data_IF_628421675714
#
_entry.id   IF_628421675714
#
_cell.length_a   1.000
_cell.length_b   1.000
_cell.length_c   1.000
_cell.angle_alpha   90.00
_cell.angle_beta   90.00
_cell.angle_gamma   90.00
#
_symmetry.space_group_name_H-M   'P 1'
#
loop_
_entity.id
_entity.type
_entity.pdbx_description
1 polymer ?
#
# COMPACT_ATOMS: atom_id res chain seq x y z
N UNK A 1 -51.67 -7.70 -24.11
CA UNK A 1 -50.15 -8.43 -24.78
C UNK A 1 -49.34 -7.72 -24.69
N UNK A 2 -49.18 -7.31 -24.02
CA UNK A 2 -46.99 -6.94 -24.01
C UNK A 2 -46.25 -7.48 -24.15
N UNK A 3 -45.06 -6.57 -25.27
CA UNK A 3 -44.05 -6.99 -25.50
C UNK A 3 -42.86 -7.48 -24.24
N UNK A 4 -41.81 -9.04 -24.54
CA UNK A 4 -40.82 -9.27 -23.60
C UNK A 4 -39.73 -8.52 -23.79
N UNK A 5 -39.29 -8.73 -22.48
CA UNK A 5 -37.00 -8.80 -22.15
C UNK A 5 -36.98 -7.37 -22.08
N UNK A 6 -36.48 -7.24 -20.95
CA UNK A 6 -35.38 -6.39 -20.57
C UNK A 6 -34.12 -7.36 -21.16
N UNK A 7 -32.87 -7.00 -20.23
CA UNK A 7 -31.60 -6.88 -20.29
C UNK A 7 -30.40 -7.19 -21.10
N UNK A 8 -30.04 -6.14 -21.59
CA UNK A 8 -28.53 -5.61 -22.41
C UNK A 8 -27.85 -4.82 -21.59
N UNK A 9 -27.09 -4.56 -20.23
CA UNK A 9 -25.77 -4.93 -20.81
C UNK A 9 -25.08 -3.94 -21.03
N UNK A 10 -24.79 -3.50 -19.77
CA UNK A 10 -23.74 -2.05 -20.19
C UNK A 10 -22.33 -2.62 -19.33
N UNK A 11 -21.37 -2.97 -20.71
CA UNK A 11 -20.10 -3.61 -20.64
C UNK A 11 -19.51 -2.49 -21.53
N UNK A 12 -19.00 -1.27 -21.01
CA UNK A 12 -18.14 -0.40 -22.20
C UNK A 12 -17.92 0.57 -20.80
N UNK A 13 -16.48 -0.08 -20.30
CA UNK A 13 -15.53 0.75 -19.75
C UNK A 13 -14.46 0.09 -18.77
N UNK A 14 -13.68 -0.99 -19.31
CA UNK A 14 -12.85 -1.58 -18.20
C UNK A 14 -11.72 -2.13 -20.19
N UNK A 15 -11.19 -1.16 -20.52
CA UNK A 15 -9.77 -1.04 -20.74
C UNK A 15 -8.80 -1.08 -19.77
N UNK A 16 -8.14 -2.28 -19.30
CA UNK A 16 -7.41 -3.39 -20.26
C UNK A 16 -5.88 -3.32 -19.98
N UNK A 17 -5.18 -3.62 -18.14
CA UNK A 17 -4.17 -3.86 -18.38
C UNK A 17 -4.03 -5.58 -18.70
N UNK A 18 -3.59 -5.84 -19.10
CA UNK A 18 -2.89 -7.07 -19.81
C UNK A 18 -1.22 -6.81 -19.88
N UNK A 19 -0.83 -7.31 -18.48
CA UNK A 19 0.60 -7.16 -18.21
C UNK A 19 0.95 -8.74 -19.08
N UNK A 20 1.52 -8.61 -20.24
CA UNK A 20 1.52 -10.12 -20.70
C UNK A 20 3.05 -10.65 -20.38
N UNK A 21 3.49 -11.92 -19.74
CA UNK A 21 4.65 -12.44 -19.05
C UNK A 21 5.74 -12.97 -20.68
N UNK A 22 6.83 -11.93 -20.32
CA UNK A 22 8.02 -12.52 -21.01
C UNK A 22 9.29 -12.70 -19.80
N UNK A 23 9.83 -13.10 -19.53
CA UNK A 23 11.02 -14.27 -20.03
C UNK A 23 12.09 -13.89 -19.54
N UNK A 24 12.75 -14.71 -18.68
CA UNK A 24 14.07 -14.82 -18.46
C UNK A 24 15.05 -14.37 -19.48
N UNK A 25 16.13 -13.95 -19.09
CA UNK A 25 17.45 -15.01 -19.35
C UNK A 25 18.90 -13.74 -19.36
N UNK A 26 19.69 -14.03 -19.01
CA UNK A 26 21.14 -14.20 -19.30
C UNK A 26 22.06 -12.71 -18.64
N UNK A 27 22.91 -13.34 -18.01
CA UNK A 27 24.91 -12.69 -17.74
C UNK A 27 24.97 -12.06 -16.55
N UNK A 28 25.81 -12.31 -15.90
CA UNK A 28 27.11 -12.77 -15.55
C UNK A 28 28.34 -11.57 -15.43
N UNK A 29 28.97 -12.50 -14.69
CA UNK A 29 30.42 -11.51 -13.94
C UNK A 29 30.14 -10.31 -13.15
N UNK A 30 30.29 -10.83 -11.69
CA UNK A 30 31.55 -10.79 -11.30
C UNK A 30 32.79 -9.72 -10.36
N UNK A 31 32.50 -9.71 -8.80
CA UNK A 31 33.89 -9.69 -8.46
C UNK A 31 33.43 -9.38 -6.97
N UNK A 32 34.83 -10.32 -6.21
CA UNK A 32 35.56 -10.53 -4.96
C UNK A 32 34.85 -11.10 -3.84
N UNK A 33 35.37 -12.18 -3.29
CA UNK A 33 34.86 -13.16 -2.02
C UNK A 33 35.49 -12.18 -0.82
N UNK A 34 34.26 -12.30 0.40
CA UNK A 34 35.10 -12.74 1.58
C UNK A 34 34.89 -13.66 2.18
N UNK A 35 35.89 -14.39 2.93
CA UNK A 35 35.50 -15.73 3.33
C UNK A 35 34.79 -15.81 4.68
N UNK A 36 33.48 -15.79 4.68
CA UNK A 36 32.88 -16.50 5.82
C UNK A 36 32.93 -17.98 5.58
N UNK A 37 33.49 -18.99 6.21
CA UNK A 37 33.20 -20.12 6.50
C UNK A 37 31.72 -20.87 7.10
N UNK A 38 31.32 -21.40 6.64
CA UNK A 38 30.00 -22.03 7.24
C UNK A 38 28.71 -21.47 6.93
N UNK A 39 28.27 -20.97 5.54
CA UNK A 39 26.97 -21.44 5.34
C UNK A 39 26.89 -22.18 4.11
N UNK A 40 25.85 -23.18 3.99
CA UNK A 40 25.30 -23.79 3.23
C UNK A 40 24.90 -23.05 1.67
N UNK A 41 25.20 -23.34 0.53
CA UNK A 41 24.39 -21.81 -0.35
C UNK A 41 22.92 -22.69 -0.66
N UNK A 42 22.05 -22.12 0.63
CA UNK A 42 20.47 -22.10 0.69
C UNK A 42 20.31 -21.33 -0.44
N UNK A 43 19.65 -21.32 -1.01
CA UNK A 43 18.52 -20.25 -1.56
C UNK A 43 18.17 -19.29 -0.63
N UNK A 44 18.62 -17.96 -0.72
CA UNK A 44 17.79 -16.89 -0.09
C UNK A 44 17.27 -16.56 -0.57
N UNK A 45 16.36 -16.07 0.51
CA UNK A 45 14.96 -15.66 0.11
C UNK A 45 14.91 -14.47 -0.31
N UNK A 46 15.00 -13.86 -1.76
CA UNK A 46 15.33 -12.20 -2.28
C UNK A 46 14.24 -11.48 -2.18
N UNK A 47 14.05 -10.82 -0.71
CA UNK A 47 13.19 -9.74 0.12
C UNK A 47 13.70 -8.39 -1.44
N UNK A 48 11.45 -8.02 -1.51
CA UNK A 48 12.33 -6.69 -2.52
C UNK A 48 12.22 -6.23 -1.77
N UNK A 49 13.50 -4.87 -1.94
CA UNK A 49 13.63 -3.40 -1.41
C UNK A 49 12.65 -2.53 -2.36
N UNK A 50 12.87 -1.47 -1.98
CA UNK A 50 12.75 -0.24 -3.02
C UNK A 50 13.45 0.25 -3.60
N UNK A 51 14.50 -0.22 -3.71
CA UNK A 51 15.90 -0.12 -4.71
C UNK A 51 15.46 -1.21 -5.57
N UNK A 52 14.74 -1.75 -5.72
CA UNK A 52 14.52 -2.66 -6.46
C UNK A 52 13.34 -2.16 -7.76
N UNK A 53 12.74 -1.28 -7.42
CA UNK A 53 11.73 -0.59 -7.43
C UNK A 53 12.26 0.61 -8.67
N UNK A 54 11.76 1.05 -10.16
CA UNK A 54 11.84 2.19 -10.89
C UNK A 54 11.24 2.90 -10.39
N UNK A 55 12.10 4.52 -10.36
CA UNK A 55 11.80 5.57 -10.15
C UNK A 55 10.23 5.95 -10.17
N UNK A 56 9.56 5.42 -11.17
CA UNK A 56 8.62 5.72 -11.56
C UNK A 56 7.43 4.76 -10.15
N UNK A 57 7.65 3.78 -9.82
CA UNK A 57 6.99 2.50 -8.92
C UNK A 57 7.40 3.50 -7.80
N UNK A 58 8.65 4.01 -7.43
CA UNK A 58 8.85 4.75 -6.32
C UNK A 58 7.81 5.84 -6.22
N UNK A 59 7.73 7.39 -7.52
CA UNK A 59 6.93 8.27 -7.11
C UNK A 59 5.44 7.49 -6.35
N UNK A 60 5.21 6.28 -7.27
CA UNK A 60 3.36 6.19 -7.15
C UNK A 60 3.40 5.69 -5.78
N UNK A 61 4.30 4.62 -5.42
CA UNK A 61 4.64 4.42 -3.79
C UNK A 61 4.51 5.41 -2.64
N UNK A 62 5.20 6.79 -3.29
CA UNK A 62 5.57 7.77 -2.25
C UNK A 62 4.01 8.39 -2.37
N UNK A 63 3.46 8.43 -3.61
CA UNK A 63 2.29 9.09 -3.50
C UNK A 63 1.56 8.19 -2.99
N UNK A 64 0.97 6.95 -2.73
CA UNK A 64 -0.16 6.15 -2.21
C UNK A 64 0.58 6.54 -0.54
N UNK A 65 1.84 6.52 0.08
CA UNK A 65 1.84 6.63 1.55
C UNK A 65 1.21 7.74 1.71
N UNK A 66 1.43 9.20 0.72
CA UNK A 66 0.81 10.77 1.19
C UNK A 66 -0.63 10.24 1.38
N UNK A 67 -1.46 9.92 0.36
CA UNK A 67 -2.83 9.78 0.27
C UNK A 67 -3.19 9.09 1.23
N UNK A 68 -2.32 7.73 1.82
CA UNK A 68 -3.35 7.14 2.95
C UNK A 68 -2.85 7.70 4.38
N UNK A 69 -2.00 8.40 4.49
CA UNK A 69 -1.41 9.02 5.87
C UNK A 69 -2.25 9.94 6.35
N UNK A 70 -3.09 11.13 4.98
CA UNK A 70 -3.69 11.85 4.66
C UNK A 70 -5.25 11.20 5.51
N UNK A 71 -5.80 9.96 4.72
CA UNK A 71 -7.10 9.58 4.99
C UNK A 71 -6.67 8.93 7.10
N UNK A 72 -5.85 8.33 6.93
CA UNK A 72 -5.72 7.51 8.59
C UNK A 72 -5.29 8.72 9.34
N UNK A 73 -4.90 9.99 9.31
CA UNK A 73 -5.29 10.99 9.99
C UNK A 73 -6.56 11.69 10.00
N UNK A 74 -7.68 12.18 8.88
CA UNK A 74 -8.43 12.54 9.34
C UNK A 74 -9.73 11.41 10.16
N UNK A 75 -9.04 10.22 9.85
CA UNK A 75 -9.84 9.22 10.54
C UNK A 75 -9.70 9.00 11.59
N UNK A 76 -8.28 9.33 12.50
CA UNK A 76 -7.75 9.76 13.66
C UNK A 76 -8.34 11.10 14.73
N UNK A 77 -8.37 12.10 13.89
CA UNK A 77 -8.87 13.01 14.28
C UNK A 77 -10.49 13.01 14.46
N UNK A 78 -11.53 12.02 13.57
CA UNK A 78 -12.74 11.41 14.08
C UNK A 78 -12.86 10.89 14.70
N UNK A 79 -11.63 10.39 15.24
CA UNK A 79 -11.66 9.13 16.52
C UNK A 79 -11.41 8.06 15.95
N UNK A 80 -11.62 7.62 15.18
CA UNK A 80 -11.16 6.00 14.75
C UNK A 80 -9.75 5.82 14.63
N UNK A 81 -9.08 5.01 15.19
CA UNK A 81 -7.93 4.33 14.39
C UNK A 81 -7.95 3.29 13.82
N UNK A 82 -7.28 3.13 12.58
CA UNK A 82 -7.25 1.98 11.61
C UNK A 82 -6.06 1.01 11.76
N UNK A 83 -5.45 1.94 12.33
CA UNK A 83 -4.13 0.87 12.44
C UNK A 83 -3.11 0.57 11.50
N UNK A 84 -3.35 1.53 10.39
CA UNK A 84 -2.75 0.69 8.83
C UNK A 84 -1.21 0.73 8.88
N UNK A 85 -0.85 1.19 9.26
CA UNK A 85 1.17 0.93 9.46
C UNK A 85 1.24 -0.56 10.01
N UNK A 86 0.69 -1.07 11.48
CA UNK A 86 0.40 -2.53 11.62
C UNK A 86 0.07 -3.40 10.84
N UNK A 87 -0.74 -3.18 10.29
CA UNK A 87 -1.37 -4.26 9.41
C UNK A 87 -0.54 -4.55 8.25
N UNK A 88 -0.37 -3.63 7.55
CA UNK A 88 0.70 -3.19 6.20
C UNK A 88 1.59 -3.99 6.46
N UNK A 89 2.69 -3.90 7.44
CA UNK A 89 3.71 -4.42 7.99
C UNK A 89 3.72 -5.67 8.15
N UNK A 90 2.56 -6.23 8.70
CA UNK A 90 2.47 -8.02 9.17
C UNK A 90 1.79 -8.38 7.67
N UNK A 91 1.15 -7.45 7.12
CA UNK A 91 1.28 -8.12 5.46
C UNK A 91 2.57 -8.90 4.99
N UNK A 92 2.88 -7.63 4.73
CA UNK A 92 4.88 -7.32 3.77
C UNK A 92 4.96 -8.05 4.52
N UNK A 93 5.75 -8.10 5.85
CA UNK A 93 6.78 -8.15 6.06
C UNK A 93 7.55 -9.51 6.05
N UNK A 94 7.08 -10.73 5.56
CA UNK A 94 7.43 -11.86 5.17
C UNK A 94 8.50 -11.46 3.40
N UNK A 95 8.18 -11.28 2.65
CA UNK A 95 8.42 -10.50 1.33
C UNK A 95 9.39 -9.42 1.34
N UNK A 96 8.97 -8.04 1.96
CA UNK A 96 9.39 -7.28 2.07
C UNK A 96 11.26 -6.43 2.77
N UNK A 97 11.70 -6.04 1.90
CA UNK A 97 13.31 -6.09 3.03
C UNK A 97 13.04 -5.27 4.17
N UNK A 98 13.53 -5.19 5.96
CA UNK A 98 13.15 -4.62 6.92
C UNK A 98 13.44 -3.19 6.83
N UNK A 99 14.66 -2.55 5.87
CA UNK A 99 14.76 -1.75 6.06
C UNK A 99 14.28 -0.71 5.08
N UNK A 100 13.63 -1.64 4.13
CA UNK A 100 12.51 -0.32 3.26
C UNK A 100 11.24 -0.88 3.72
N UNK A 101 10.79 -1.41 4.63
CA UNK A 101 9.76 -1.50 5.03
C UNK A 101 9.71 -0.35 6.43
N UNK A 102 10.76 -0.47 7.39
CA UNK A 102 11.14 0.74 7.98
C UNK A 102 11.01 1.91 7.42
N UNK A 103 11.53 2.93 6.53
CA UNK A 103 11.69 3.86 5.71
C UNK A 103 10.31 4.15 5.09
N UNK A 104 9.17 3.39 4.42
CA UNK A 104 8.10 3.39 4.11
C UNK A 104 7.30 3.95 6.02
N UNK A 105 7.08 3.07 6.49
CA UNK A 105 6.49 3.64 8.11
C UNK A 105 7.05 4.51 8.47
N UNK A 106 8.11 5.13 8.25
CA UNK A 106 8.99 6.13 8.67
C UNK A 106 8.45 7.53 8.08
N UNK A 107 8.52 7.55 7.38
CA UNK A 107 7.67 8.79 5.94
C UNK A 107 6.26 8.87 6.00
N UNK A 108 5.39 7.41 6.64
CA UNK A 108 4.38 7.20 7.01
C UNK A 108 3.70 8.54 8.32
N UNK A 109 4.47 8.01 8.88
CA UNK A 109 3.90 8.43 10.30
C UNK A 109 3.92 9.85 10.14
N UNK A 110 5.51 10.31 9.63
CA UNK A 110 6.10 11.78 9.64
C UNK A 110 4.79 12.82 8.81
N UNK A 111 4.63 12.45 8.11
CA UNK A 111 3.29 12.64 7.04
C UNK A 111 2.04 12.50 7.91
N UNK A 112 1.75 11.96 8.43
CA UNK A 112 0.33 11.52 9.15
C UNK A 112 0.54 12.18 10.19
N UNK A 113 1.02 12.33 10.69
CA UNK A 113 1.48 12.94 12.29
C UNK A 113 1.28 14.66 12.07
N UNK A 114 1.98 15.08 10.81
CA UNK A 114 2.01 16.14 10.30
C UNK A 114 0.61 16.60 9.83
N UNK A 115 -0.43 16.12 9.04
CA UNK A 115 -1.68 16.24 8.90
C UNK A 115 -2.87 16.35 10.17
N UNK A 116 -2.45 15.18 10.59
CA UNK A 116 -3.00 15.15 12.23
C UNK A 116 -2.87 16.86 13.16
N UNK A 117 -1.60 17.49 13.05
CA UNK A 117 -1.72 18.66 13.74
C UNK A 117 -2.50 19.85 12.93
N UNK A 118 -2.29 19.69 11.76
CA UNK A 118 -2.92 20.65 10.69
C UNK A 118 -4.50 20.03 10.58
N UNK A 119 -4.70 19.21 10.83
CA UNK A 119 -6.72 19.09 11.27
C UNK A 119 -6.73 19.80 12.39
N UNK A 120 -5.79 19.43 13.77
CA UNK A 120 -6.06 19.93 14.88
C UNK A 120 -5.77 21.76 14.85
N UNK A 121 -5.44 21.98 14.31
CA UNK A 121 -4.94 23.73 14.00
C UNK A 121 -6.11 24.03 13.26
N UNK A 122 -6.38 23.49 12.22
CA UNK A 122 -7.18 24.16 11.44
C UNK A 122 -9.06 24.09 11.68
N UNK A 123 -9.26 23.05 12.53
CA UNK A 123 -10.44 22.44 12.54
C UNK A 123 -10.69 21.99 13.97
N UNK A 124 -9.96 22.23 15.49
CA UNK A 124 -9.80 21.46 16.46
C UNK A 124 -10.94 21.96 17.33
N UNK A 125 -11.43 22.84 16.75
CA UNK A 125 -12.89 23.47 17.93
C UNK A 125 -14.09 22.46 17.66
N UNK A 126 -14.58 21.72 18.75
CA UNK A 126 -15.50 20.83 18.58
C UNK A 126 -16.95 20.53 17.31
N UNK A 127 -17.80 22.01 16.98
CA UNK A 127 -18.40 22.45 16.05
C UNK A 127 -17.92 22.06 14.78
N UNK A 128 -16.76 22.52 14.19
CA UNK A 128 -15.55 22.46 13.56
C UNK A 128 -14.84 20.89 12.89
N UNK A 129 -14.54 20.21 14.17
CA UNK A 129 -14.31 18.80 14.09
C UNK A 129 -15.59 18.14 13.84
N UNK A 130 -16.59 18.46 14.41
CA UNK A 130 -18.17 17.37 14.40
C UNK A 130 -18.42 18.04 12.40
N UNK A 131 -18.34 18.77 12.27
CA UNK A 131 -18.73 19.04 10.96
C UNK A 131 -17.93 18.37 9.71
N UNK A 132 -16.54 18.76 10.06
CA UNK A 132 -15.58 17.83 8.67
C UNK A 132 -15.78 16.36 8.90
N UNK A 133 -16.04 15.77 10.41
CA UNK A 133 -16.35 14.71 10.33
C UNK A 133 -17.73 14.16 9.89
N UNK A 134 -18.57 14.84 9.69
CA UNK A 134 -19.89 14.09 9.25
C UNK A 134 -19.70 14.44 7.90
N UNK A 135 -19.15 15.53 7.16
CA UNK A 135 -19.07 15.43 5.74
C UNK A 135 -18.25 14.57 5.20
N UNK A 136 -17.51 13.97 6.04
CA UNK A 136 -16.09 12.54 5.54
C UNK A 136 -16.59 11.04 5.83
N UNK A 137 -17.63 11.38 6.59
CA UNK A 137 -18.11 9.89 6.91
C UNK A 137 -18.23 9.04 6.05
N UNK A 138 -18.96 9.29 5.08
CA UNK A 138 -19.28 8.18 3.95
C UNK A 138 -18.20 7.33 3.18
N UNK A 139 -17.22 8.83 2.75
CA UNK A 139 -15.96 8.45 2.23
C UNK A 139 -15.10 8.03 2.86
N UNK A 140 -14.67 8.34 4.29
CA UNK A 140 -13.71 7.26 5.10
C UNK A 140 -13.80 6.19 5.38
N UNK A 141 -15.18 5.57 5.69
CA UNK A 141 -15.51 4.07 5.17
C UNK A 141 -15.20 3.58 4.11
N UNK A 142 -15.03 4.57 3.07
CA UNK A 142 -15.29 3.77 1.96
C UNK A 142 -13.51 3.32 1.74
N UNK A 143 -12.90 4.70 2.01
CA UNK A 143 -11.67 4.67 1.88
C UNK A 143 -10.77 3.67 3.00
N UNK A 144 -11.47 3.31 3.92
CA UNK A 144 -11.00 2.33 5.02
C UNK A 144 -11.58 0.95 4.21
N UNK A 145 -11.74 0.79 3.73
CA UNK A 145 -12.26 -0.69 2.58
C UNK A 145 -11.59 -0.56 2.00
N UNK A 146 -11.57 0.19 1.56
CA UNK A 146 -10.35 0.03 -0.45
C UNK A 146 -8.99 -0.16 0.38
N UNK A 147 -8.15 0.54 1.40
CA UNK A 147 -7.11 -0.07 1.81
C UNK A 147 -7.31 -1.06 2.45
N UNK A 148 -7.87 -1.46 3.35
CA UNK A 148 -8.02 -2.88 3.74
C UNK A 148 -8.05 -3.83 3.07
N UNK A 149 -8.21 -3.63 1.82
CA UNK A 149 -8.42 -4.59 0.48
C UNK A 149 -7.17 -4.48 -0.40
N UNK A 150 -6.28 -3.59 -0.67
CA UNK A 150 -5.38 -3.39 -0.86
C UNK A 150 -4.45 -3.83 -0.40
N UNK A 151 -4.45 -4.03 1.52
CA UNK A 151 -3.19 -4.79 2.29
C UNK A 151 -3.46 -6.12 2.12
N UNK A 152 -4.65 -6.46 1.85
CA UNK A 152 -5.12 -8.05 1.96
C UNK A 152 -4.61 -8.89 0.90
N UNK A 153 -4.68 -7.65 -1.11
CA UNK A 153 -4.39 -8.12 -1.96
C UNK A 153 -2.25 -8.48 -1.59
N UNK A 154 -2.15 -7.42 -1.21
CA UNK A 154 -0.31 -7.06 -0.68
C UNK A 154 -0.14 -8.53 -0.07
N UNK A 155 -1.02 -9.28 1.23
CA UNK A 155 -0.88 -10.15 2.14
C UNK A 155 -0.85 -10.79 1.41
N UNK A 156 -1.57 -11.47 0.32
CA UNK A 156 -1.85 -12.43 -0.78
C UNK A 156 -0.39 -12.83 -1.66
N UNK A 157 -0.28 -11.92 -1.97
CA UNK A 157 0.51 -11.53 -3.09
C UNK A 157 2.17 -11.76 -2.10
N UNK A 158 2.09 -11.40 -1.46
CA UNK A 158 3.22 -11.77 -0.36
C UNK A 158 3.12 -13.22 0.11
N UNK A 159 2.24 -14.07 0.19
CA UNK A 159 2.09 -15.04 0.88
C UNK A 159 2.58 -16.24 -0.43
N UNK A 160 1.82 -15.84 -1.37
CA UNK A 160 2.12 -17.02 -3.04
C UNK A 160 3.35 -16.34 -3.86
N UNK A 161 3.90 -15.33 -3.20
CA UNK A 161 5.58 -15.63 -3.68
C UNK A 161 6.50 -16.06 -3.64
N UNK A 162 7.02 -16.91 -4.35
CA UNK A 162 7.39 -18.34 -4.33
C UNK A 162 8.99 -18.06 -4.26
N UNK A 163 9.58 -16.67 -4.39
CA UNK A 163 10.81 -16.29 -4.37
C UNK A 163 10.87 -14.99 -3.30
N UNK A 164 10.27 -14.45 -2.50
CA UNK A 164 10.07 -13.34 -1.85
C UNK A 164 10.69 -13.65 -0.20
#
# INVERSE_FOLDING_TARGET
MPPHQHIAGRIAARRGWLVASACLALAGAAFAAQPIEGLKPGIVLAKVGITDMTKTQQADLWKLVDEYATVDALQEFCGTKLNLQRRAWRAVGTCVEPTSLRKVIGTFKTKKDGYLKQWETLHGQPDAKKAVCERFKTKLSEYSKIMSGQINEAATACRNCFFC
#
